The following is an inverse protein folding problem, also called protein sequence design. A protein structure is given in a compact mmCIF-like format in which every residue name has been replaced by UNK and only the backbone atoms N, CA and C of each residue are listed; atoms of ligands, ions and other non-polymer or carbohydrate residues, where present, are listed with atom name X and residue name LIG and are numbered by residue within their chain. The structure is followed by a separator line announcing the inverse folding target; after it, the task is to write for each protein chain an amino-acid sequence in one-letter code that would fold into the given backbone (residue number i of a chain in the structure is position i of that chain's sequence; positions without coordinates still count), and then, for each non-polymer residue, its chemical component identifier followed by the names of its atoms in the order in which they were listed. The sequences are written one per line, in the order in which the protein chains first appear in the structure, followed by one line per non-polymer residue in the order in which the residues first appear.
data_IF_952076614328
#
_entry.id   IF_952076614328
#
_cell.length_a   1.000
_cell.length_b   1.000
_cell.length_c   1.000
_cell.angle_alpha   90.00
_cell.angle_beta   90.00
_cell.angle_gamma   90.00
#
_symmetry.space_group_name_H-M   'P 1'
#
loop_
_entity.id
_entity.type
_entity.pdbx_description
1 polymer ?
#
# COMPACT_ATOMS: atom_id res chain seq x y z
N UNK A 1 -0.08 -11.90 6.60
CA UNK A 1 0.75 -10.97 5.05
C UNK A 1 0.07 -9.74 4.40
N UNK A 2 1.04 -8.94 4.61
CA UNK A 2 0.81 -7.85 4.36
C UNK A 2 0.77 -6.95 2.92
N UNK A 3 0.17 -6.72 2.56
CA UNK A 3 0.42 -5.70 1.00
C UNK A 3 0.12 -4.35 1.04
N UNK A 4 1.11 -3.61 0.62
CA UNK A 4 1.63 -2.14 0.34
C UNK A 4 1.10 -1.81 -0.89
N UNK A 5 0.49 -1.49 -1.53
CA UNK A 5 -0.04 -1.49 -3.32
C UNK A 5 -0.52 0.53 -3.39
N UNK A 6 0.32 0.98 -4.36
CA UNK A 6 -0.33 2.29 -5.22
C UNK A 6 -1.13 2.23 -5.77
N UNK A 7 -2.73 2.85 -5.78
CA UNK A 7 -3.84 2.79 -5.90
C UNK A 7 -3.19 3.36 -7.66
N UNK A 8 -2.27 3.83 -8.07
CA UNK A 8 -1.77 4.20 -9.98
C UNK A 8 -0.49 3.04 -10.10
N UNK A 9 -0.71 2.17 -9.64
CA UNK A 9 0.55 1.18 -10.14
C UNK A 9 -0.02 0.73 -11.58
N UNK A 10 1.16 0.84 -12.37
CA UNK A 10 0.62 0.48 -13.85
C UNK A 10 1.15 -1.02 -13.97
N UNK A 11 1.76 -1.61 -12.96
CA UNK A 11 2.19 -3.32 -12.94
C UNK A 11 1.38 -4.31 -12.73
N UNK A 12 0.48 -3.50 -11.12
CA UNK A 12 -0.30 -4.20 -10.30
C UNK A 12 -1.15 -3.48 -10.10
N UNK A 13 -2.63 -4.50 -11.01
CA UNK A 13 -3.10 -3.90 -11.20
C UNK A 13 -4.53 -4.02 -9.97
N UNK A 14 -4.59 -3.36 -9.29
CA UNK A 14 -5.57 -2.87 -8.01
C UNK A 14 -6.89 -3.79 -7.89
N UNK A 15 -7.76 -4.38 -8.81
CA UNK A 15 -8.85 -5.00 -8.68
C UNK A 15 -8.16 -6.41 -8.80
N UNK A 16 -7.33 -7.06 -9.31
CA UNK A 16 -6.71 -8.47 -9.38
C UNK A 16 -6.21 -8.27 -8.11
N UNK A 17 -5.49 -7.81 -7.63
CA UNK A 17 -5.08 -7.64 -6.07
C UNK A 17 -5.68 -7.86 -5.30
N UNK A 18 -6.94 -6.88 -4.95
CA UNK A 18 -8.14 -7.31 -4.05
C UNK A 18 -8.89 -8.66 -4.29
N UNK A 19 -8.72 -9.08 -5.70
CA UNK A 19 -9.69 -10.67 -5.50
C UNK A 19 -8.43 -11.55 -4.65
N UNK A 20 -7.03 -11.37 -5.26
CA UNK A 20 -6.15 -12.31 -4.30
C UNK A 20 -6.29 -12.01 -2.53
N UNK A 21 -6.50 -10.73 -2.07
CA UNK A 21 -7.01 -10.40 -0.68
C UNK A 21 -7.76 -10.84 -0.16
N UNK A 22 -8.72 -10.61 -1.07
CA UNK A 22 -9.79 -11.30 -0.40
C UNK A 22 -10.37 -12.87 -0.14
N UNK A 23 -9.66 -13.51 -1.25
CA UNK A 23 -9.09 -15.15 -1.22
C UNK A 23 -8.16 -15.76 -0.10
N UNK A 24 -7.81 -14.45 0.17
CA UNK A 24 -6.81 -14.76 1.54
C UNK A 24 -7.15 -14.43 2.61
N UNK A 25 -8.67 -13.29 2.63
CA UNK A 25 -8.99 -13.36 3.87
C UNK A 25 -8.65 -12.85 5.19
N UNK A 26 -8.93 -13.50 6.42
CA UNK A 26 -8.35 -12.31 7.52
C UNK A 26 -6.49 -12.59 7.78
N UNK A 27 -6.22 -13.35 6.23
CA UNK A 27 -4.34 -13.47 6.64
C UNK A 27 -3.67 -13.03 6.15
N UNK A 28 -4.68 -11.94 5.43
CA UNK A 28 -4.05 -10.71 4.14
C UNK A 28 -4.64 -9.08 4.92
N UNK A 29 -3.75 -8.48 5.24
CA UNK A 29 -4.04 -7.10 4.78
C UNK A 29 -3.56 -6.36 3.67
N UNK A 30 -4.45 -5.29 3.60
CA UNK A 30 -4.03 -4.36 2.44
C UNK A 30 -4.39 -3.56 2.68
N UNK A 31 -2.90 -2.57 2.36
CA UNK A 31 -2.99 -0.70 2.83
C UNK A 31 -2.31 0.13 1.70
N UNK A 32 -3.27 0.89 0.80
CA UNK A 32 -3.06 1.60 -0.29
C UNK A 32 -2.37 2.87 -0.07
N UNK A 33 -1.32 3.19 -0.91
CA UNK A 33 -1.30 4.83 -1.24
C UNK A 33 -1.69 5.45 -1.74
N UNK A 34 -2.72 5.99 -1.48
CA UNK A 34 -3.47 7.09 -2.24
C UNK A 34 -3.27 7.80 -3.38
N UNK A 35 -3.03 7.64 -4.87
CA UNK A 35 -2.62 8.20 -6.18
C UNK A 35 -0.91 7.75 -6.51
N UNK A 36 -0.41 6.48 -5.08
CA UNK A 36 0.90 5.87 -5.44
C UNK A 36 0.87 5.22 -6.43
N UNK A 37 2.57 5.39 -7.70
CA UNK A 37 2.66 4.16 -8.18
C UNK A 37 3.65 3.44 -7.66
N UNK A 38 4.08 2.63 -8.39
CA UNK A 38 4.96 1.00 -8.84
C UNK A 38 5.82 0.93 -7.46
N UNK A 39 6.71 2.41 -7.27
CA UNK A 39 7.21 2.89 -6.32
C UNK A 39 7.06 3.90 -5.12
N UNK A 40 5.69 3.89 -5.42
CA UNK A 40 5.00 4.83 -4.25
C UNK A 40 5.28 6.02 -4.31
N UNK A 41 5.59 6.59 -5.56
CA UNK A 41 5.75 8.19 -5.95
C UNK A 41 4.03 8.56 -5.92
N UNK A 42 4.00 9.77 -5.42
CA UNK A 42 2.77 10.49 -5.47
C UNK A 42 2.92 11.92 -6.35
N UNK A 43 1.63 12.43 -6.82
CA UNK A 43 1.94 13.72 -7.70
C UNK A 43 2.37 14.62 -6.88
N UNK A 44 3.20 15.89 -6.87
CA UNK A 44 3.48 16.80 -5.84
C UNK A 44 1.90 17.68 -5.10
N UNK A 45 0.85 17.58 -5.91
CA UNK A 45 -0.60 18.26 -5.69
C UNK A 45 -1.38 17.43 -4.46
N UNK A 46 -0.86 16.32 -4.40
CA UNK A 46 -1.17 15.90 -2.63
C UNK A 46 -0.43 16.03 -1.52
N UNK A 47 0.49 17.12 -1.58
CA UNK A 47 0.81 17.94 -0.54
C UNK A 47 1.64 16.88 0.26
N UNK A 48 1.96 15.42 0.07
CA UNK A 48 3.13 14.46 0.94
C UNK A 48 4.82 14.57 -0.16
N UNK A 49 5.74 14.69 0.29
CA UNK A 49 6.83 14.40 -0.08
C UNK A 49 7.10 12.96 0.33
N UNK A 50 7.92 12.23 -0.89
CA UNK A 50 8.30 10.94 -0.48
C UNK A 50 8.93 10.45 0.93
N UNK A 51 9.33 11.76 1.79
CA UNK A 51 9.54 10.66 3.32
C UNK A 51 8.20 10.54 3.84
N UNK A 52 7.32 11.14 3.40
CA UNK A 52 5.99 11.13 3.87
C UNK A 52 5.25 9.59 3.80
N UNK A 53 5.26 9.29 2.48
CA UNK A 53 4.94 8.05 2.38
C UNK A 53 6.06 7.14 3.03
N UNK A 54 7.30 7.35 2.95
CA UNK A 54 7.86 6.40 3.35
C UNK A 54 7.20 5.90 4.66
N UNK A 55 7.62 7.03 6.12
CA UNK A 55 7.47 7.19 7.00
C UNK A 55 6.03 6.50 7.40
N UNK A 56 4.97 6.01 6.15
CA UNK A 56 3.85 5.67 6.24
C UNK A 56 3.57 4.18 5.87
N UNK A 57 4.35 4.01 5.07
CA UNK A 57 4.44 2.75 4.47
C UNK A 57 5.65 1.99 6.30
N UNK A 58 6.52 2.83 6.55
CA UNK A 58 7.21 1.92 7.85
C UNK A 58 6.49 1.88 9.22
N UNK A 59 5.25 3.17 9.41
CA UNK A 59 4.71 3.13 10.54
C UNK A 59 3.53 1.85 10.05
N UNK A 60 2.70 1.42 8.84
CA UNK A 60 2.11 0.29 8.61
C UNK A 60 2.86 -1.33 8.98
N UNK A 61 4.02 -1.37 8.43
CA UNK A 61 4.27 -2.21 8.47
C UNK A 61 5.32 -2.38 10.05
N UNK A 62 5.24 -1.51 10.62
CA UNK A 62 5.72 -1.87 12.09
C UNK A 62 4.32 -2.02 13.19
N UNK A 63 3.20 -1.54 12.78
CA UNK A 63 2.01 -2.20 13.31
C UNK A 63 1.29 -3.36 12.69
N UNK A 64 1.68 -3.81 11.61
CA UNK A 64 1.29 -4.59 10.93
C UNK A 64 2.23 -6.12 11.83
N UNK A 65 3.67 -5.78 12.22
CA UNK A 65 4.40 -6.54 12.53
C UNK A 65 4.41 -7.02 13.78
N UNK A 66 3.55 -6.24 14.71
CA UNK A 66 3.96 -6.14 16.34
C UNK A 66 2.27 -7.11 16.80
N UNK A 67 0.94 -7.01 15.52
CA UNK A 67 -0.23 -7.75 15.28
C UNK A 67 -0.10 -8.70 15.00
N UNK A 68 0.66 -9.78 14.08
CA UNK A 68 0.97 -10.76 13.40
C UNK A 68 1.59 -12.01 14.39
#
# INVERSE_FOLDING_TARGET
MLFLQGTRDEFAQLDLLREVVRKLGDRATLHLIEEGDHSFKVPKRTGKTEADVMNELADTFQQWANNV
#
